data_IF_614214707886
#
_entry.id   IF_614214707886
#
_cell.length_a   1.000
_cell.length_b   1.000
_cell.length_c   1.000
_cell.angle_alpha   90.00
_cell.angle_beta   90.00
_cell.angle_gamma   90.00
#
_symmetry.space_group_name_H-M   'P 1'
#
loop_
_entity.id
_entity.type
_entity.pdbx_description
1 polymer ?
#
# COMPACT_ATOMS: atom_id res chain seq x y z
N UNK A 1 3.75 14.86 0.01
CA UNK A 1 3.94 14.11 -1.22
C UNK A 1 3.42 12.82 -0.89
N UNK A 2 2.75 12.07 -1.52
CA UNK A 2 2.24 10.39 -1.49
C UNK A 2 3.79 9.93 -1.41
N UNK A 3 3.91 8.88 -0.44
CA UNK A 3 4.85 7.81 -1.09
C UNK A 3 4.43 6.09 -1.02
N UNK A 4 5.33 5.34 -1.33
CA UNK A 4 4.91 3.68 -1.87
C UNK A 4 5.96 3.60 -1.47
N UNK A 5 5.31 1.79 -0.51
CA UNK A 5 6.88 0.93 -0.13
C UNK A 5 6.41 -0.42 -1.30
N UNK A 6 7.07 -0.62 -1.55
CA UNK A 6 7.02 -2.11 -2.40
C UNK A 6 7.93 -3.25 -1.50
N UNK A 7 7.40 -4.14 -1.13
CA UNK A 7 7.93 -5.10 -0.09
C UNK A 7 7.97 -6.55 -0.49
N UNK A 8 9.45 -6.89 -0.84
CA UNK A 8 9.85 -7.59 -1.92
C UNK A 8 10.63 -8.88 -1.18
N UNK A 9 10.50 -10.44 -1.67
CA UNK A 9 11.03 -11.56 -1.19
C UNK A 9 12.31 -11.68 -0.51
N UNK A 10 13.04 -10.99 -1.42
CA UNK A 10 14.95 -10.78 -1.02
C UNK A 10 15.00 -9.08 -1.23
N UNK A 11 16.78 -9.10 -0.83
CA UNK A 11 17.46 -7.47 -1.42
C UNK A 11 17.59 -7.77 -3.19
N UNK A 12 17.91 -8.71 -3.19
CA UNK A 12 18.22 -9.21 -4.94
C UNK A 12 16.88 -8.61 -5.72
N UNK A 13 15.60 -9.04 -5.39
CA UNK A 13 14.54 -8.72 -5.71
C UNK A 13 14.08 -7.27 -5.48
N UNK A 14 14.43 -6.98 -4.57
CA UNK A 14 14.00 -4.96 -4.37
C UNK A 14 14.96 -4.33 -5.35
N UNK A 15 16.39 -4.74 -5.60
CA UNK A 15 16.96 -4.00 -6.35
C UNK A 15 16.35 -3.95 -7.89
N UNK A 16 16.03 -5.69 -8.04
CA UNK A 16 15.22 -5.66 -9.26
C UNK A 16 14.24 -4.63 -9.75
N UNK A 17 13.20 -5.04 -8.74
CA UNK A 17 12.16 -4.02 -8.83
C UNK A 17 12.04 -2.52 -9.02
N UNK A 18 13.93 -2.28 -7.73
CA UNK A 18 13.80 -0.95 -8.24
C UNK A 18 14.54 0.17 -9.49
N UNK A 19 15.24 -1.07 -10.42
CA UNK A 19 15.66 -1.00 -11.46
C UNK A 19 14.68 -1.23 -12.24
N UNK A 20 13.45 -1.60 -12.40
CA UNK A 20 12.31 -1.65 -13.33
C UNK A 20 11.54 -0.47 -13.23
N UNK A 21 11.10 -0.39 -11.47
CA UNK A 21 10.42 1.05 -11.53
C UNK A 21 11.25 2.57 -11.91
N UNK A 22 12.86 2.52 -11.85
CA UNK A 22 13.32 3.45 -12.13
C UNK A 22 13.39 3.71 -13.68
N UNK A 23 13.28 2.41 -14.61
CA UNK A 23 12.77 2.30 -16.21
C UNK A 23 11.66 3.14 -16.53
N UNK A 24 10.24 2.57 -15.75
CA UNK A 24 8.98 3.26 -16.23
C UNK A 24 9.49 4.37 -15.56
N UNK A 25 9.87 5.21 -15.03
CA UNK A 25 9.31 5.87 -14.48
C UNK A 25 10.78 7.39 -14.49
N UNK A 26 10.90 6.80 -15.78
CA UNK A 26 12.72 7.63 -16.34
C UNK A 26 12.64 8.92 -16.13
N UNK A 27 11.71 9.78 -16.47
CA UNK A 27 11.29 10.99 -16.46
C UNK A 27 11.29 11.89 -15.03
N UNK A 28 10.75 10.85 -14.14
CA UNK A 28 10.78 11.36 -12.24
C UNK A 28 11.84 11.69 -12.25
N UNK A 29 12.59 9.96 -12.57
CA UNK A 29 13.71 9.75 -12.03
C UNK A 29 15.18 10.78 -12.62
N UNK A 30 15.00 11.14 -13.77
CA UNK A 30 15.82 12.48 -14.37
C UNK A 30 15.91 13.61 -13.85
N UNK A 31 14.46 13.71 -13.33
CA UNK A 31 14.61 15.31 -12.32
C UNK A 31 14.41 14.62 -11.03
N UNK A 32 15.10 13.73 -10.55
CA UNK A 32 15.57 13.72 -8.99
C UNK A 32 15.61 11.75 -8.89
N UNK A 33 17.10 11.37 -9.06
CA UNK A 33 17.53 10.21 -8.51
C UNK A 33 17.10 9.48 -7.57
N UNK A 34 16.31 10.04 -6.27
CA UNK A 34 16.15 9.59 -5.51
C UNK A 34 14.51 9.25 -5.83
N UNK A 35 14.30 9.27 -6.44
CA UNK A 35 12.58 9.42 -6.77
C UNK A 35 12.20 7.85 -6.40
N UNK A 36 13.32 6.53 -6.87
CA UNK A 36 12.69 5.33 -6.33
C UNK A 36 14.16 4.49 -5.38
N UNK A 37 14.18 4.31 -4.65
CA UNK A 37 15.57 4.00 -3.82
C UNK A 37 14.85 2.76 -3.10
N UNK A 38 16.08 1.71 -3.20
CA UNK A 38 16.11 0.52 -2.40
C UNK A 38 16.53 0.64 -1.25
N UNK A 39 15.55 0.34 0.45
CA UNK A 39 15.82 0.62 1.46
C UNK A 39 15.98 -0.71 1.79
N UNK A 40 17.43 -1.40 2.16
CA UNK A 40 17.53 -2.65 2.95
C UNK A 40 18.57 -2.63 3.91
N UNK A 41 18.41 -4.00 4.89
CA UNK A 41 20.04 -3.93 6.09
C UNK A 41 20.93 -3.80 5.44
N UNK A 42 21.65 -4.16 4.13
CA UNK A 42 22.78 -4.18 4.04
C UNK A 42 23.02 -3.21 2.82
N UNK A 43 22.27 -2.01 2.22
CA UNK A 43 22.35 -0.67 1.66
C UNK A 43 22.31 0.62 2.46
N UNK A 44 24.10 0.52 2.40
CA UNK A 44 24.36 1.68 3.15
C UNK A 44 23.48 3.12 2.50
N UNK A 45 23.85 3.26 1.30
CA UNK A 45 22.77 4.47 0.62
C UNK A 45 21.44 4.65 0.88
N UNK A 46 20.66 3.17 1.06
CA UNK A 46 19.24 3.28 1.61
C UNK A 46 19.29 3.31 2.50
N UNK A 47 19.79 3.49 3.55
CA UNK A 47 19.63 3.21 5.15
C UNK A 47 19.70 5.24 5.51
N UNK A 48 20.66 5.44 4.54
CA UNK A 48 21.22 7.08 4.46
C UNK A 48 19.33 7.82 4.10
N UNK A 49 18.79 7.80 2.97
CA UNK A 49 17.52 7.81 2.57
C UNK A 49 16.21 7.30 3.57
N UNK A 50 16.13 6.88 4.64
CA UNK A 50 15.46 6.34 5.14
C UNK A 50 14.41 7.57 5.97
N UNK A 51 15.32 8.16 6.52
CA UNK A 51 14.87 9.39 7.36
C UNK A 51 14.17 10.12 6.65
N UNK A 52 15.03 10.65 5.08
CA UNK A 52 13.76 11.53 4.28
C UNK A 52 12.90 10.68 3.88
N UNK A 53 12.66 9.25 3.59
CA UNK A 53 11.50 8.90 3.03
C UNK A 53 10.31 8.44 4.35
N UNK A 54 11.14 8.93 5.95
CA UNK A 54 9.74 8.54 6.83
C UNK A 54 9.42 10.37 7.22
N UNK A 55 10.12 10.90 6.60
CA UNK A 55 9.65 12.81 7.44
C UNK A 55 8.87 13.20 5.93
N UNK A 56 7.69 13.80 6.82
CA UNK A 56 6.56 14.14 6.05
C UNK A 56 6.64 15.35 5.04
N UNK A 57 7.59 16.23 5.75
CA UNK A 57 8.07 17.30 4.29
C UNK A 57 8.95 17.20 3.52
N UNK A 58 9.98 15.88 3.45
CA UNK A 58 10.99 16.00 2.42
C UNK A 58 9.89 14.91 1.35
N UNK A 59 9.95 15.53 0.10
CA UNK A 59 9.19 15.12 -1.25
C UNK A 59 9.73 13.61 -1.88
N UNK A 60 11.15 13.70 -1.63
CA UNK A 60 12.43 12.28 -1.75
C UNK A 60 12.68 11.64 -1.29
N UNK A 61 12.98 10.08 -1.06
CA UNK A 61 12.10 9.77 -2.33
C UNK A 61 10.55 9.49 -1.92
N UNK A 62 10.09 9.34 -3.47
CA UNK A 62 8.57 8.93 -3.25
C UNK A 62 8.57 7.51 -3.69
N UNK A 63 9.03 6.46 -4.18
CA UNK A 63 8.92 4.90 -3.61
C UNK A 63 10.27 3.90 -3.33
N UNK A 64 9.75 3.54 -2.30
CA UNK A 64 11.04 2.76 -1.71
C UNK A 64 10.79 1.17 -2.11
N UNK A 65 11.99 0.39 -2.26
CA UNK A 65 11.87 -0.90 -2.18
C UNK A 65 12.05 -1.74 -1.42
N UNK A 66 11.62 -2.84 -0.55
CA UNK A 66 12.86 -3.27 0.16
C UNK A 66 12.38 -4.52 0.33
N UNK A 67 13.06 -5.43 1.39
CA UNK A 67 12.71 -6.79 1.81
C UNK A 67 11.97 -6.81 2.94
N UNK A 68 12.90 -6.88 4.22
CA UNK A 68 12.49 -6.76 5.60
C UNK A 68 12.52 -5.50 6.63
N UNK A 69 13.46 -4.62 6.01
CA UNK A 69 13.92 -3.06 7.15
C UNK A 69 12.54 -2.67 7.63
N UNK A 70 11.85 -2.22 6.19
CA UNK A 70 10.59 -1.65 6.19
C UNK A 70 9.39 -1.78 7.02
N UNK A 71 9.37 -3.39 7.57
CA UNK A 71 8.31 -3.67 8.11
C UNK A 71 8.43 -3.86 9.95
N UNK A 72 9.81 -3.42 10.15
CA UNK A 72 10.14 -3.55 11.39
C UNK A 72 10.32 -1.65 11.66
N UNK A 73 9.93 -1.21 13.05
CA UNK A 73 10.61 0.30 13.31
C UNK A 73 10.10 1.64 12.64
N UNK A 74 9.89 1.71 11.41
CA UNK A 74 10.13 2.31 10.31
C UNK A 74 8.35 3.16 10.20
N UNK A 75 8.54 4.54 10.78
CA UNK A 75 7.01 5.04 11.12
C UNK A 75 7.07 5.82 9.58
N UNK A 76 6.37 5.25 8.79
CA UNK A 76 6.33 6.33 7.57
C UNK A 76 4.42 6.49 7.22
N UNK A 77 4.74 7.96 7.95
CA UNK A 77 3.65 8.67 7.78
C UNK A 77 2.79 8.97 6.82
N UNK A 78 3.49 9.17 5.32
CA UNK A 78 3.03 9.82 4.26
C UNK A 78 2.92 8.35 3.21
N UNK A 79 2.91 7.25 3.64
CA UNK A 79 2.43 5.80 2.80
C UNK A 79 1.31 6.22 2.50
N UNK A 80 1.05 5.87 1.34
CA UNK A 80 -0.64 5.61 0.97
C UNK A 80 -0.63 4.61 -0.08
N UNK A 81 0.41 3.91 -0.74
CA UNK A 81 0.41 2.71 -1.63
C UNK A 81 1.52 1.90 -0.83
N UNK A 82 0.95 0.59 -0.70
CA UNK A 82 2.02 -0.69 0.16
C UNK A 82 1.55 -1.89 -1.08
N UNK A 83 2.57 -2.52 -1.73
CA UNK A 83 2.93 -3.15 -2.67
C UNK A 83 3.54 -4.40 -2.17
N UNK A 84 2.47 -5.83 -2.41
CA UNK A 84 3.01 -6.74 -1.55
C UNK A 84 3.66 -7.59 -2.54
N UNK A 85 5.17 -7.72 -2.88
CA UNK A 85 5.82 -8.44 -3.83
C UNK A 85 6.34 -9.97 -3.14
N UNK A 86 6.00 -9.98 -2.25
CA UNK A 86 6.65 -11.28 -1.05
C UNK A 86 5.54 -12.07 -0.74
N UNK A 87 5.77 -13.30 -0.15
CA UNK A 87 5.13 -14.47 0.55
C UNK A 87 5.05 -13.82 1.88
N UNK A 88 4.17 -13.64 2.53
CA UNK A 88 4.32 -13.07 4.61
C UNK A 88 3.67 -14.48 4.91
N UNK A 89 4.43 -15.06 5.99
CA UNK A 89 4.35 -15.85 6.90
C UNK A 89 3.37 -16.01 8.09
N UNK A 90 3.14 -15.03 8.35
CA UNK A 90 2.68 -14.64 9.64
C UNK A 90 1.36 -13.50 9.72
N UNK A 91 0.43 -13.51 10.52
CA UNK A 91 -0.45 -12.55 10.33
C UNK A 91 0.15 -11.62 11.40
N UNK A 92 1.17 -11.84 12.29
CA UNK A 92 2.10 -10.18 12.83
C UNK A 92 2.97 -9.31 11.55
N UNK A 93 3.38 -10.37 10.89
CA UNK A 93 4.32 -9.60 9.98
C UNK A 93 3.08 -8.86 8.66
N UNK A 94 2.10 -9.49 9.04
CA UNK A 94 1.24 -8.93 8.08
C UNK A 94 0.54 -7.65 8.30
N UNK A 95 0.02 -8.00 9.31
CA UNK A 95 -0.51 -6.58 10.20
C UNK A 95 0.68 -5.28 10.68
N UNK A 96 1.95 -5.58 10.87
CA UNK A 96 2.91 -5.10 10.83
C UNK A 96 3.39 -4.13 9.57
N UNK A 97 3.18 -4.73 8.52
CA UNK A 97 2.83 -4.15 6.94
C UNK A 97 2.40 -3.35 6.44
N UNK A 98 1.00 -3.75 7.03
CA UNK A 98 -0.36 -2.70 6.99
C UNK A 98 0.05 -1.61 7.91
N UNK A 99 0.31 -2.04 9.07
CA UNK A 99 0.67 -1.00 9.50
C UNK A 99 0.67 0.44 9.30
N UNK A 100 2.06 0.21 8.16
CA UNK A 100 2.60 1.42 8.07
C UNK A 100 1.64 1.84 7.15
N UNK A 101 0.52 1.85 6.30
CA UNK A 101 -0.44 3.10 5.65
C UNK A 101 -1.55 3.48 6.59
N UNK A 102 -1.48 2.64 7.77
CA UNK A 102 -2.89 2.72 8.64
C UNK A 102 -3.28 4.87 8.95
N UNK A 103 -1.53 5.07 9.39
CA UNK A 103 -1.68 6.74 10.13
C UNK A 103 -2.18 7.94 8.96
N UNK A 104 -3.28 7.75 9.28
CA UNK A 104 -3.88 9.16 8.97
C UNK A 104 -3.56 10.56 9.04
N UNK A 105 -3.45 11.49 7.90
CA UNK A 105 -2.91 12.98 7.71
C UNK A 105 -3.52 13.69 6.71
N UNK A 106 -5.07 13.61 7.33
CA UNK A 106 -5.62 14.77 6.54
C UNK A 106 -5.14 15.76 5.94
N UNK A 107 -4.80 17.03 6.91
CA UNK A 107 -3.96 18.39 6.26
C UNK A 107 -3.11 17.60 5.24
N UNK A 108 -2.43 16.88 5.04
CA UNK A 108 -1.40 16.67 3.83
C UNK A 108 -2.56 15.83 2.81
N UNK A 109 -3.43 15.68 3.22
CA UNK A 109 -4.56 14.78 2.09
C UNK A 109 -4.32 13.65 2.14
N UNK A 110 -3.77 13.05 3.44
CA UNK A 110 -3.89 11.67 3.47
C UNK A 110 -5.22 10.74 4.31
N UNK A 111 -6.35 10.89 3.70
CA UNK A 111 -7.24 10.05 4.29
C UNK A 111 -7.32 8.67 4.41
N UNK A 112 -6.49 7.67 3.37
CA UNK A 112 -6.81 6.11 2.72
C UNK A 112 -5.61 5.64 2.90
N UNK A 113 -5.38 4.93 2.57
CA UNK A 113 -3.95 4.34 1.91
C UNK A 113 -4.87 2.74 1.04
N UNK A 114 -3.73 2.76 -0.20
CA UNK A 114 -4.09 1.16 -1.01
C UNK A 114 -3.07 0.42 -0.63
N UNK A 115 -3.66 -1.19 -0.54
CA UNK A 115 -2.97 -2.33 -0.78
C UNK A 115 -2.96 -2.89 -2.21
N UNK A 116 -1.85 -3.01 -2.52
CA UNK A 116 -1.77 -3.87 -3.75
C UNK A 116 -1.08 -5.28 -3.35
N UNK A 117 -1.92 -6.29 -3.91
CA UNK A 117 -1.23 -7.89 -3.51
C UNK A 117 -0.88 -8.40 -4.54
N UNK A 118 0.15 -8.19 -5.35
CA UNK A 118 0.31 -9.65 -6.32
C UNK A 118 0.47 -10.92 -5.53
N UNK A 119 1.03 -11.08 -4.37
CA UNK A 119 1.13 -12.93 -3.98
C UNK A 119 -0.59 -13.30 -3.22
N UNK A 120 -1.58 -12.56 -3.71
CA UNK A 120 -2.91 -13.48 -2.74
C UNK A 120 -2.73 -13.26 -1.01
N UNK A 121 -1.75 -12.42 -0.67
CA UNK A 121 -1.48 -12.40 0.51
C UNK A 121 -2.39 -12.10 1.41
N UNK A 122 -3.10 -11.20 0.97
CA UNK A 122 -4.59 -10.90 2.28
C UNK A 122 -5.58 -12.01 2.21
N UNK A 123 -5.80 -12.57 1.27
CA UNK A 123 -6.58 -13.88 1.47
C UNK A 123 -6.29 -14.77 2.54
N UNK A 124 -5.02 -15.13 2.97
CA UNK A 124 -4.17 -15.95 3.92
C UNK A 124 -4.56 -14.70 5.01
N UNK A 125 -4.48 -14.43 5.56
CA UNK A 125 -4.83 -13.46 6.69
C UNK A 125 -6.57 -12.67 6.78
N UNK A 126 -7.43 -13.14 5.94
CA UNK A 126 -8.62 -12.23 6.19
C UNK A 126 -9.02 -12.64 7.22
N UNK A 127 -9.61 -11.37 7.81
CA UNK A 127 -9.91 -11.60 9.08
C UNK A 127 -11.47 -10.44 9.03
N UNK A 128 -12.62 -11.17 8.94
CA UNK A 128 -13.35 -9.91 8.96
C UNK A 128 -13.77 -9.06 9.92
N UNK A 129 -13.49 -9.31 11.58
CA UNK A 129 -13.35 -8.67 12.21
C UNK A 129 -11.98 -7.18 12.55
N UNK A 130 -11.41 -7.66 11.38
CA UNK A 130 -10.05 -6.90 10.88
C UNK A 130 -10.08 -5.52 9.73
N UNK A 131 -10.95 -6.36 9.00
CA UNK A 131 -10.47 -5.52 7.42
C UNK A 131 -11.93 -5.20 7.08
N UNK A 132 -13.32 -5.69 7.81
CA UNK A 132 -14.34 -5.54 7.42
C UNK A 132 -14.52 -6.47 6.39
N UNK A 133 -16.51 -6.02 5.26
CA UNK A 133 -16.73 -6.65 4.44
C UNK A 133 -15.52 -6.28 3.11
N UNK A 134 -15.54 -7.23 2.55
CA UNK A 134 -14.50 -7.18 1.22
C UNK A 134 -15.88 -6.44 -0.28
N UNK A 135 -14.97 -5.28 -0.27
CA UNK A 135 -16.08 -4.49 -1.35
C UNK A 135 -15.41 -4.60 -2.76
N UNK A 136 -16.35 -5.31 -3.57
CA UNK A 136 -15.69 -6.05 -4.86
C UNK A 136 -16.34 -4.19 -5.86
N UNK A 137 -15.28 -4.39 -6.54
CA UNK A 137 -15.82 -3.18 -7.97
C UNK A 137 -16.09 -3.97 -8.62
N UNK A 138 -17.52 -3.68 -9.39
CA UNK A 138 -17.82 -4.58 -10.72
C UNK A 138 -17.17 -3.70 -12.15
N UNK A 139 -16.69 -2.24 -11.80
CA UNK A 139 -16.86 -1.63 -13.07
C UNK A 139 -15.17 -1.66 -12.80
N UNK A 140 -14.27 -1.88 -11.90
CA UNK A 140 -12.69 -1.56 -12.53
C UNK A 140 -12.14 -2.17 -14.12
N UNK A 141 -11.47 -1.20 -15.00
CA UNK A 141 -10.75 -1.58 -15.77
C UNK A 141 -9.35 -1.50 -15.78
N UNK A 142 -8.43 -2.36 -16.23
CA UNK A 142 -6.93 -1.85 -15.86
C UNK A 142 -7.07 -0.47 -16.81
N UNK A 143 -6.08 0.47 -16.30
CA UNK A 143 -5.48 1.29 -16.77
C UNK A 143 -6.43 2.37 -16.20
N UNK A 144 -7.61 2.51 -16.01
CA UNK A 144 -8.74 3.42 -15.39
C UNK A 144 -8.40 4.44 -14.40
N UNK A 145 -8.52 5.74 -14.13
CA UNK A 145 -8.11 6.28 -13.21
C UNK A 145 -9.22 5.47 -11.60
N UNK A 146 -8.70 5.28 -10.61
CA UNK A 146 -9.31 4.62 -9.26
C UNK A 146 -9.86 6.07 -8.75
N UNK A 147 -10.85 5.79 -8.74
CA UNK A 147 -11.57 7.13 -7.93
C UNK A 147 -11.96 6.52 -6.71
N UNK A 148 -11.48 7.53 -5.57
CA UNK A 148 -12.15 7.27 -4.36
C UNK A 148 -13.13 6.84 -3.93
N UNK A 149 -13.72 5.84 -2.90
CA UNK A 149 -15.24 5.52 -2.87
C UNK A 149 -15.77 6.34 -1.61
N UNK A 150 -16.73 7.38 -2.86
CA UNK A 150 -17.41 8.66 -1.96
C UNK A 150 -18.21 9.62 -2.42
N UNK A 151 -17.76 9.35 -4.16
CA UNK A 151 -18.26 10.26 -5.53
C UNK A 151 -19.18 10.16 -6.38
N UNK A 152 -20.35 9.50 -5.73
CA UNK A 152 -21.39 9.52 -6.91
C UNK A 152 -22.71 9.77 -6.34
N UNK A 153 -23.74 10.40 -6.68
CA UNK A 153 -25.34 10.31 -6.49
C UNK A 153 -26.12 9.27 -6.39
N UNK A 154 -26.32 8.72 -5.46
CA UNK A 154 -27.11 7.19 -5.12
C UNK A 154 -28.40 7.44 -5.84
N UNK A 155 -27.79 6.23 -6.90
CA UNK A 155 -29.06 5.73 -7.83
C UNK A 155 -29.44 4.23 -6.95
N UNK A 156 -30.82 4.14 -6.45
CA UNK A 156 -31.29 3.62 -5.26
C UNK A 156 -31.42 2.01 -6.01
N UNK A 157 -30.59 0.74 -5.73
CA UNK A 157 -30.78 -0.21 -6.10
C UNK A 157 -31.91 -0.86 -5.30
N UNK A 158 -32.75 -1.84 -5.38
CA UNK A 158 -33.56 -2.86 -4.57
C UNK A 158 -33.29 -3.24 -3.55
N UNK A 159 -33.98 -2.88 -2.51
CA UNK A 159 -33.35 -3.58 -0.74
C UNK A 159 -33.25 -4.67 -0.90
N UNK A 160 -31.76 -5.26 -0.49
CA UNK A 160 -31.73 -6.37 0.01
C UNK A 160 -31.85 -6.84 1.32
N UNK A 161 -32.10 -8.06 2.11
CA UNK A 161 -32.33 -8.30 3.25
C UNK A 161 -31.34 -7.67 4.25
N UNK A 162 -31.63 -7.13 5.43
CA UNK A 162 -30.12 -6.21 5.73
C UNK A 162 -29.32 -8.03 6.70
N UNK A 163 -27.91 -6.93 6.68
CA UNK A 163 -26.84 -7.84 6.78
C UNK A 163 -26.78 -7.62 8.81
N UNK A 164 -26.31 -8.14 9.39
CA UNK A 164 -26.15 -8.06 10.66
C UNK A 164 -25.05 -6.44 10.63
N UNK A 165 -25.82 -5.69 11.70
CA UNK A 165 -25.00 -4.55 11.58
C UNK A 165 -23.39 -4.60 12.47
N UNK A 166 -22.47 -4.98 11.12
CA UNK A 166 -21.21 -4.69 11.75
C UNK A 166 -20.15 -4.16 11.86
N UNK A 167 -19.82 -3.74 12.91
CA UNK A 167 -19.22 -2.61 13.59
C UNK A 167 -17.64 -1.97 12.99
N UNK A 168 -17.81 -1.08 12.16
CA UNK A 168 -16.31 -0.74 11.49
C UNK A 168 -15.55 -1.30 12.94
N UNK A 169 -14.36 -1.98 12.18
CA UNK A 169 -13.21 -1.82 13.58
C UNK A 169 -11.77 -0.52 13.09
N UNK A 170 -12.20 0.04 13.99
CA UNK A 170 -11.50 1.19 13.73
C UNK A 170 -9.98 0.94 14.40
N UNK A 171 -9.47 0.97 13.43
CA UNK A 171 -7.92 0.98 14.09
C UNK A 171 -7.55 2.33 15.65
N UNK A 172 -6.10 1.69 15.99
CA UNK A 172 -5.92 2.50 17.17
C UNK A 172 -5.87 4.21 17.38
N UNK A 173 -5.72 4.62 16.24
CA UNK A 173 -6.07 5.81 15.27
C UNK A 173 -6.95 6.55 14.60
N UNK A 174 -8.10 5.84 15.01
CA UNK A 174 -9.63 5.68 14.12
C UNK A 174 -9.37 5.94 12.64
N UNK A 175 -8.34 5.58 11.96
CA UNK A 175 -7.85 4.81 10.71
C UNK A 175 -8.92 3.61 9.88
N UNK A 176 -9.37 3.66 9.25
CA UNK A 176 -10.62 2.64 8.34
C UNK A 176 -9.84 1.90 7.50
N UNK A 177 -9.55 0.71 7.71
CA UNK A 177 -8.75 0.06 6.92
C UNK A 177 -9.64 -0.64 5.71
N UNK A 178 -9.78 -0.64 4.75
CA UNK A 178 -10.85 -1.16 3.64
C UNK A 178 -9.09 -2.05 2.55
N UNK A 179 -9.67 -3.09 2.49
CA UNK A 179 -9.00 -3.95 1.26
C UNK A 179 -9.49 -4.49 0.20
N UNK A 180 -9.28 -3.43 -1.02
CA UNK A 180 -9.99 -3.91 -2.26
C UNK A 180 -9.19 -5.35 -2.92
N UNK A 181 -9.63 -6.25 -3.03
CA UNK A 181 -8.91 -7.60 -3.65
C UNK A 181 -9.50 -7.34 -5.35
N UNK A 182 -8.08 -7.43 -6.06
CA UNK A 182 -8.57 -7.67 -7.45
C UNK A 182 -7.61 -8.65 -7.61
N UNK A 183 -8.59 -9.50 -8.28
CA UNK A 183 -8.10 -10.53 -9.60
C UNK A 183 -7.98 -10.56 -10.76
N UNK A 184 -6.57 -10.21 -11.48
CA UNK A 184 -6.10 -10.36 -12.65
C UNK A 184 -5.51 -11.61 -12.87
N UNK A 185 -6.72 -12.28 -13.98
CA UNK A 185 -6.71 -13.49 -14.06
C UNK A 185 -6.28 -13.76 -15.99
N UNK A 186 -4.53 -14.07 -15.83
CA UNK A 186 -4.05 -13.87 -17.40
C UNK A 186 -4.48 -15.11 -17.97
N UNK A 187 -5.06 -15.16 -18.92
CA UNK A 187 -4.84 -16.34 -19.85
C UNK A 187 -3.73 -16.31 -20.87
N UNK A 188 -2.64 -17.47 -20.94
CA UNK A 188 -2.41 -17.79 -21.91
C UNK A 188 -2.61 -18.10 -23.35
#
# INVERSE_FOLDING_TARGET
>A
MAKTIVFCATEDAAERMRQALVNLNSDMVKENPDYVVRITGSDDYGKKKLDYFISVSAPYPVIATTSKLLSTGADCKMTKLIVLDEMIGSMTEFKQIIGRGTRLREKEGKTHFVVMDFRNVSRLFADPDWDGPIVVDPGFTPGGHILPPGGGDPVDPPTPPTPPTVKPVVGRDGCKVEIIHKTVSVYD
#
